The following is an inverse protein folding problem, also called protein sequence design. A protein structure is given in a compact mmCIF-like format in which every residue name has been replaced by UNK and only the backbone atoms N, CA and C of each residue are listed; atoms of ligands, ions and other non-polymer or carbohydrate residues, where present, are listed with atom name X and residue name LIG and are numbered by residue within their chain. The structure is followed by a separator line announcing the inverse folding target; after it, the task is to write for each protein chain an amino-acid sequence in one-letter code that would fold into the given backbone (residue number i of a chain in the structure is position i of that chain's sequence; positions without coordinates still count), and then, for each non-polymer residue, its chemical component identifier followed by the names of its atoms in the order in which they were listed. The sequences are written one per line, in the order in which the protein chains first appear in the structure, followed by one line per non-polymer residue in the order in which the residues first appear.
data_IF_387076568293
#
_entry.id   IF_387076568293
#
_cell.length_a   1.000
_cell.length_b   1.000
_cell.length_c   1.000
_cell.angle_alpha   90.00
_cell.angle_beta   90.00
_cell.angle_gamma   90.00
#
_symmetry.space_group_name_H-M   'P 1'
#
loop_
_entity.id
_entity.type
_entity.pdbx_description
1 polymer ?
#
# COMPACT_ATOMS: atom_id res chain seq x y z
N UNK A 1 -7.23 -11.57 -4.36
CA UNK A 1 -8.16 -10.55 -5.22
C UNK A 1 -9.53 -10.02 -4.55
N UNK A 2 -10.57 -10.98 -3.84
CA UNK A 2 -11.67 -10.74 -3.22
C UNK A 2 -11.59 -9.73 -1.77
N UNK A 3 -10.27 -10.16 -1.12
CA UNK A 3 -9.73 -9.66 0.12
C UNK A 3 -9.61 -8.41 -0.20
N UNK A 4 -8.28 -7.59 -1.23
CA UNK A 4 -8.33 -5.99 -1.61
C UNK A 4 -9.23 -5.33 -1.70
N UNK A 5 -10.33 -5.74 -2.63
CA UNK A 5 -11.54 -5.13 -2.33
C UNK A 5 -12.61 -5.32 -1.35
N UNK A 6 -12.54 -6.04 -0.28
CA UNK A 6 -13.06 -6.55 0.86
C UNK A 6 -12.17 -4.97 1.94
N UNK A 7 -11.20 -4.66 1.71
CA UNK A 7 -10.49 -3.58 2.87
C UNK A 7 -11.18 -2.22 1.51
N UNK A 8 -10.25 -2.38 0.72
CA UNK A 8 -11.03 -0.49 -0.03
C UNK A 8 -12.63 -0.86 0.14
N UNK A 9 -13.04 -1.49 0.44
CA UNK A 9 -15.02 -1.60 0.82
C UNK A 9 -15.14 -1.05 2.04
N UNK A 10 -14.78 -1.71 3.17
CA UNK A 10 -14.64 -1.60 4.17
C UNK A 10 -14.15 -0.41 4.83
N UNK A 11 -13.14 0.06 4.53
CA UNK A 11 -12.45 1.49 4.79
C UNK A 11 -13.90 2.91 4.30
N UNK A 12 -14.31 2.61 2.86
CA UNK A 12 -15.03 3.46 2.82
C UNK A 12 -15.80 3.36 2.65
N UNK A 13 -17.10 2.18 3.96
CA UNK A 13 -17.97 2.22 4.51
C UNK A 13 -18.09 2.91 5.87
N UNK A 14 -16.60 3.01 6.38
CA UNK A 14 -16.27 2.94 7.50
C UNK A 14 -15.76 4.55 7.90
N UNK A 15 -15.59 5.23 6.90
CA UNK A 15 -14.52 6.41 7.17
C UNK A 15 -14.97 7.11 5.86
N UNK A 16 -14.91 8.76 5.95
CA UNK A 16 -15.54 9.70 4.80
C UNK A 16 -14.28 9.82 3.82
N UNK A 17 -14.29 10.81 2.67
CA UNK A 17 -13.05 11.29 1.87
C UNK A 17 -12.49 11.98 2.56
N UNK A 18 -12.61 12.80 3.79
CA UNK A 18 -11.92 13.81 4.61
C UNK A 18 -10.88 12.97 5.35
N UNK A 19 -11.06 11.59 5.87
CA UNK A 19 -10.29 11.23 6.81
C UNK A 19 -9.68 9.84 5.94
N UNK A 20 -10.10 9.37 4.66
CA UNK A 20 -9.20 8.50 3.95
C UNK A 20 -9.31 8.80 2.67
N UNK A 21 -8.27 8.48 1.71
CA UNK A 21 -8.37 8.80 0.27
C UNK A 21 -6.94 8.04 -0.48
N UNK A 22 -7.35 7.58 -1.44
CA UNK A 22 -6.86 6.10 -1.79
C UNK A 22 -6.38 6.85 -3.51
N UNK A 23 -5.26 6.97 -3.86
CA UNK A 23 -4.35 6.16 -5.27
C UNK A 23 -4.57 4.87 -5.12
N UNK A 24 -5.41 4.66 -6.36
CA UNK A 24 -5.49 2.87 -6.35
C UNK A 24 -4.52 2.73 -8.27
N UNK A 25 -3.88 1.80 -8.72
CA UNK A 25 -3.19 1.26 -9.96
C UNK A 25 -3.69 0.01 -10.10
N UNK A 26 -4.01 -0.45 -11.31
CA UNK A 26 -4.65 -0.99 -11.66
C UNK A 26 -4.23 -1.12 -13.09
N UNK A 27 -2.88 -2.03 -13.71
CA UNK A 27 -2.10 -1.55 -14.89
C UNK A 27 -3.09 -3.01 -15.87
N UNK A 28 -3.64 -3.61 -15.87
CA UNK A 28 -4.64 -5.14 -16.47
C UNK A 28 -6.41 -4.14 -16.48
N UNK A 29 -6.55 -2.80 -15.73
CA UNK A 29 -7.50 -2.74 -16.08
C UNK A 29 -9.15 -3.25 -15.56
N UNK A 30 -8.92 -4.02 -14.84
CA UNK A 30 -9.78 -5.63 -14.43
C UNK A 30 -10.39 -5.19 -13.02
N UNK A 31 -9.24 -5.08 -11.91
CA UNK A 31 -9.82 -5.51 -10.64
C UNK A 31 -10.48 -3.81 -9.75
N UNK A 32 -9.45 -2.84 -9.97
CA UNK A 32 -10.03 -1.37 -9.29
C UNK A 32 -10.78 -0.34 -10.45
N UNK A 33 -11.21 -0.59 -11.64
CA UNK A 33 -11.89 -0.31 -12.88
C UNK A 33 -13.27 0.25 -11.87
N UNK A 34 -13.88 -0.54 -11.42
CA UNK A 34 -15.42 -0.23 -10.52
C UNK A 34 -14.99 0.66 -9.54
N UNK A 35 -14.15 0.98 -9.25
CA UNK A 35 -13.79 1.99 -7.47
C UNK A 35 -13.59 3.57 -8.43
N UNK A 36 -13.15 3.42 -9.82
CA UNK A 36 -13.58 4.65 -10.51
C UNK A 36 -14.94 5.57 -10.05
N UNK A 37 -14.68 6.86 -9.82
CA UNK A 37 -15.91 8.01 -9.62
C UNK A 37 -16.08 7.73 -8.15
N UNK A 38 -15.76 6.82 -7.25
CA UNK A 38 -15.68 7.15 -5.66
C UNK A 38 -15.36 8.36 -5.23
N UNK A 39 -15.69 9.03 -4.37
CA UNK A 39 -15.22 10.46 -3.68
C UNK A 39 -13.90 10.53 -3.09
N UNK A 40 -13.75 9.03 -2.64
CA UNK A 40 -12.41 8.48 -1.88
C UNK A 40 -11.17 8.77 -2.70
N UNK A 41 -10.89 8.77 -3.79
CA UNK A 41 -9.89 8.99 -4.70
C UNK A 41 -9.62 10.06 -5.19
N UNK A 42 -8.23 10.69 -5.11
CA UNK A 42 -7.79 11.45 -5.54
C UNK A 42 -7.42 11.92 -6.68
N UNK A 43 -7.03 10.56 -7.36
CA UNK A 43 -7.07 10.59 -9.06
C UNK A 43 -7.72 9.24 -9.95
N UNK A 44 -8.46 9.46 -10.68
CA UNK A 44 -8.83 8.10 -11.27
C UNK A 44 -7.89 7.14 -10.91
N UNK A 45 -8.65 5.79 -11.04
CA UNK A 45 -7.40 4.55 -11.28
C UNK A 45 -6.91 4.69 -12.39
N UNK A 46 -5.39 4.16 -11.89
CA UNK A 46 -4.23 4.91 -12.62
C UNK A 46 -3.60 3.59 -13.60
N UNK A 47 -4.04 3.41 -14.34
CA UNK A 47 -3.48 2.53 -16.02
C UNK A 47 -2.17 1.95 -16.21
N UNK A 48 -1.67 3.34 -16.73
CA UNK A 48 -0.47 3.48 -17.02
C UNK A 48 0.64 3.03 -16.13
N UNK A 49 1.68 2.32 -16.55
CA UNK A 49 2.69 2.03 -15.68
C UNK A 49 3.76 2.91 -15.43
N UNK A 50 3.73 4.12 -16.32
CA UNK A 50 4.74 5.72 -15.91
C UNK A 50 3.95 6.37 -14.85
N UNK A 51 2.58 6.35 -15.11
CA UNK A 51 1.83 7.31 -14.41
C UNK A 51 2.05 6.66 -13.05
N UNK A 52 1.92 5.35 -13.11
CA UNK A 52 1.53 4.80 -11.79
C UNK A 52 2.87 4.79 -10.99
N UNK A 53 4.29 5.09 -11.90
CA UNK A 53 5.66 5.02 -11.15
C UNK A 53 5.06 6.98 -10.81
N UNK A 54 5.05 7.98 -11.26
CA UNK A 54 4.60 9.44 -11.02
C UNK A 54 3.63 9.27 -9.90
N UNK A 55 2.60 9.01 -9.49
CA UNK A 55 1.84 8.48 -8.52
C UNK A 55 2.72 8.04 -7.27
N UNK A 56 3.20 7.16 -7.10
CA UNK A 56 3.95 6.87 -6.23
C UNK A 56 4.96 8.13 -5.54
N UNK A 57 5.74 8.52 -6.64
CA UNK A 57 6.43 9.94 -6.30
C UNK A 57 6.02 10.64 -5.73
N UNK A 58 4.56 10.99 -6.02
CA UNK A 58 3.69 12.02 -5.37
C UNK A 58 3.15 11.75 -4.09
N UNK A 59 3.37 10.35 -3.98
CA UNK A 59 3.08 9.83 -2.24
C UNK A 59 4.23 10.01 -1.41
N UNK A 60 5.39 9.93 -2.39
CA UNK A 60 6.03 10.21 -1.21
C UNK A 60 6.38 11.78 -1.04
N UNK A 61 6.39 12.53 -2.19
CA UNK A 61 6.55 13.94 -1.86
C UNK A 61 5.46 14.41 -0.96
N UNK A 62 4.02 13.95 -1.11
CA UNK A 62 2.85 14.31 -0.09
C UNK A 62 3.20 13.68 1.58
N UNK A 63 4.21 12.85 1.69
CA UNK A 63 4.30 11.97 2.59
C UNK A 63 5.54 13.70 3.22
N UNK A 64 6.36 14.00 2.67
CA UNK A 64 7.69 14.75 3.21
C UNK A 64 7.06 16.46 3.25
N UNK A 65 6.23 16.74 2.83
CA UNK A 65 5.07 18.05 2.67
C UNK A 65 4.85 18.20 3.96
N UNK A 66 4.13 16.52 4.55
CA UNK A 66 3.02 16.30 5.66
C UNK A 66 4.15 16.36 7.18
N UNK A 67 5.56 15.80 6.54
CA UNK A 67 6.59 16.28 7.81
C UNK A 67 7.30 17.17 7.78
N UNK A 68 7.34 18.61 7.23
CA UNK A 68 7.45 19.68 7.11
C UNK A 68 6.24 20.01 7.86
N UNK A 69 5.13 20.16 7.30
CA UNK A 69 3.62 20.81 8.14
C UNK A 69 4.01 19.94 10.04
N UNK A 70 4.24 19.14 10.32
CA UNK A 70 4.29 18.52 11.43
C UNK A 70 5.47 19.14 12.15
N UNK A 71 6.80 19.17 11.83
CA UNK A 71 7.95 19.91 12.14
C UNK A 71 7.23 21.58 12.35
N UNK A 72 6.78 21.98 11.69
CA UNK A 72 6.52 23.65 11.76
C UNK A 72 5.18 23.83 13.00
N UNK A 73 4.33 22.68 13.37
CA UNK A 73 3.19 23.07 14.36
C UNK A 73 3.96 21.79 15.99
N UNK A 74 5.34 21.26 15.81
CA UNK A 74 5.38 20.57 16.94
C UNK A 74 4.69 19.33 17.04
N UNK A 75 3.98 18.99 16.26
CA UNK A 75 4.06 17.33 16.41
C UNK A 75 4.54 16.07 15.50
N UNK A 76 5.03 15.44 15.78
CA UNK A 76 5.16 14.19 15.17
C UNK A 76 4.33 13.26 14.23
N UNK A 77 3.34 13.30 14.22
CA UNK A 77 2.26 12.17 13.54
C UNK A 77 0.96 12.83 13.22
N UNK A 78 0.43 12.36 11.93
CA UNK A 78 -0.73 12.44 11.48
C UNK A 78 -1.97 12.58 12.83
N UNK A 79 -2.31 11.73 13.53
CA UNK A 79 -3.08 11.83 14.40
C UNK A 79 -3.34 12.96 15.65
N UNK A 80 -1.66 12.95 16.05
CA UNK A 80 -1.37 14.60 16.54
C UNK A 80 -1.79 16.24 15.68
N UNK A 81 -1.52 16.02 14.80
CA UNK A 81 -1.48 16.74 13.74
C UNK A 81 -3.10 17.03 13.76
N UNK A 82 -3.79 15.95 13.53
CA UNK A 82 -5.12 16.11 13.42
C UNK A 82 -6.16 16.64 14.57
N UNK A 83 -5.32 15.92 16.01
CA UNK A 83 -6.01 16.60 16.93
C UNK A 83 -6.13 18.21 17.37
N UNK A 84 -4.85 18.87 17.13
CA UNK A 84 -4.54 20.21 16.56
C UNK A 84 -5.41 21.02 15.54
N UNK A 85 -5.58 20.51 14.53
CA UNK A 85 -6.54 21.24 13.86
C UNK A 85 -7.91 21.02 13.89
N UNK A 86 -8.14 20.26 15.03
CA UNK A 86 -9.93 20.34 15.13
C UNK A 86 -10.14 21.04 16.28
N UNK A 87 -8.68 21.55 16.66
CA UNK A 87 -9.25 22.68 17.97
C UNK A 87 -8.91 24.57 17.56
N UNK A 88 -7.79 24.54 16.48
CA UNK A 88 -7.33 25.54 15.62
C UNK A 88 -8.06 25.74 14.18
N UNK A 89 -8.81 26.74 14.06
CA UNK A 89 -9.49 27.36 12.71
C UNK A 89 -8.10 27.79 11.69
N UNK A 90 -6.71 27.82 11.95
CA UNK A 90 -6.59 27.91 10.59
C UNK A 90 -5.91 26.81 10.07
N UNK A 91 -5.95 25.44 10.65
CA UNK A 91 -5.19 24.30 10.51
C UNK A 91 -6.63 23.32 9.83
N UNK A 92 -6.29 22.86 8.53
CA UNK A 92 -6.88 21.40 8.08
C UNK A 92 -6.84 20.16 8.27
N UNK A 93 -7.71 19.71 8.58
CA UNK A 93 -7.16 18.09 9.04
C UNK A 93 -6.84 17.36 7.72
N UNK A 94 -5.99 16.68 8.12
CA UNK A 94 -5.36 16.17 6.79
C UNK A 94 -5.49 14.09 6.54
N UNK A 95 -6.09 13.87 5.48
CA UNK A 95 -6.95 12.48 5.71
C UNK A 95 -5.52 11.31 5.79
N UNK A 96 -5.83 10.21 5.86
CA UNK A 96 -5.00 9.19 5.66
C UNK A 96 -4.74 8.81 4.47
N UNK A 97 -3.84 8.40 3.19
CA UNK A 97 -3.76 8.32 1.94
C UNK A 97 -3.40 6.81 1.77
N UNK A 98 -4.09 6.24 1.32
CA UNK A 98 -3.75 4.62 0.96
C UNK A 98 -3.47 4.48 -0.46
N UNK A 99 -2.46 3.94 -1.30
CA UNK A 99 -1.89 3.21 -2.09
C UNK A 99 -2.08 1.66 -2.53
N UNK A 100 -2.74 1.70 -3.20
CA UNK A 100 -2.97 0.49 -3.55
C UNK A 100 -2.80 0.11 -4.92
N UNK A 101 -1.29 -1.01 -5.21
CA UNK A 101 -1.16 -1.48 -6.15
C UNK A 101 -1.59 -2.99 -6.98
N UNK A 102 -2.56 -3.30 -7.76
CA UNK A 102 -2.63 -4.47 -7.69
C UNK A 102 -2.05 -5.58 -8.19
N UNK A 103 -0.86 -5.17 -9.58
CA UNK A 103 0.16 -5.87 -10.03
C UNK A 103 1.06 -5.31 -9.82
N UNK A 104 2.27 -5.64 -9.01
CA UNK A 104 3.68 -4.70 -9.00
C UNK A 104 4.69 -4.89 -10.34
N UNK A 105 3.94 -6.13 -10.23
CA UNK A 105 5.31 -6.83 -11.29
C UNK A 105 5.50 -6.32 -12.86
N UNK A 106 3.52 -5.67 -13.04
CA UNK A 106 3.70 -4.80 -14.44
C UNK A 106 4.40 -3.25 -14.33
N UNK A 107 4.69 -2.78 -13.18
CA UNK A 107 5.27 -1.52 -13.11
C UNK A 107 6.70 -1.86 -12.55
N UNK A 108 7.42 -3.16 -11.72
CA UNK A 108 8.73 -3.17 -11.93
C UNK A 108 9.45 -3.55 -13.91
N UNK A 109 8.25 -3.98 -14.20
CA UNK A 109 8.69 -4.24 -15.84
C UNK A 109 9.26 -2.92 -16.59
N UNK A 110 8.56 -1.41 -16.37
CA UNK A 110 8.91 -0.43 -17.15
C UNK A 110 9.52 0.60 -16.28
N UNK A 111 9.67 0.71 -14.91
CA UNK A 111 10.33 1.57 -13.97
C UNK A 111 10.73 1.43 -12.93
N UNK A 112 11.20 0.10 -12.83
CA UNK A 112 11.29 -0.77 -11.68
C UNK A 112 12.34 0.15 -10.38
N UNK A 113 13.59 0.92 -11.01
CA UNK A 113 14.17 1.76 -9.87
C UNK A 113 13.22 2.87 -9.26
N UNK A 114 12.81 3.44 -10.10
CA UNK A 114 11.61 4.67 -9.61
C UNK A 114 10.39 4.19 -8.63
N UNK A 115 10.00 2.83 -8.76
CA UNK A 115 9.13 1.87 -7.92
C UNK A 115 9.61 1.76 -6.58
N UNK A 116 10.55 0.85 -6.61
CA UNK A 116 11.12 0.61 -5.74
C UNK A 116 11.73 1.22 -4.99
N UNK A 117 12.43 2.40 -5.10
CA UNK A 117 12.50 3.79 -4.44
C UNK A 117 11.15 4.28 -4.13
N UNK A 118 10.16 4.45 -4.46
CA UNK A 118 9.06 5.42 -3.65
C UNK A 118 8.38 4.07 -2.39
N UNK A 119 8.48 3.12 -3.29
CA UNK A 119 7.76 1.86 -2.11
C UNK A 119 8.40 1.98 -0.83
N UNK A 120 10.08 1.71 -0.79
CA UNK A 120 11.05 1.66 0.21
C UNK A 120 10.91 2.72 0.99
N UNK A 121 10.73 4.02 0.53
CA UNK A 121 10.99 5.48 0.98
C UNK A 121 9.58 5.27 1.74
N UNK A 122 8.05 5.28 0.79
CA UNK A 122 6.54 5.00 2.01
C UNK A 122 7.08 4.25 3.34
N UNK A 123 7.39 3.10 2.65
CA UNK A 123 7.67 1.87 3.81
C UNK A 123 8.14 2.44 4.92
N UNK A 124 8.92 2.93 4.81
CA UNK A 124 10.24 3.46 6.25
C UNK A 124 9.33 4.32 6.64
N UNK A 125 8.96 5.60 5.90
CA UNK A 125 8.32 6.64 7.10
C UNK A 125 6.99 6.93 6.78
N UNK A 126 6.15 6.23 6.07
CA UNK A 126 4.76 6.56 5.54
C UNK A 126 4.02 6.43 6.94
N UNK A 127 4.35 5.66 7.65
CA UNK A 127 3.17 5.73 9.04
C UNK A 127 2.59 6.70 10.02
N UNK A 128 4.02 7.53 10.01
CA UNK A 128 3.97 8.67 10.67
C UNK A 128 2.77 9.37 10.19
N UNK A 129 3.15 10.02 8.54
CA UNK A 129 2.82 10.75 7.75
C UNK A 129 1.39 10.64 7.57
N UNK A 130 0.84 9.08 7.54
CA UNK A 130 -0.54 8.50 7.49
C UNK A 130 -0.40 8.34 5.93
N UNK A 131 0.41 7.80 5.43
CA UNK A 131 0.69 7.22 4.70
C UNK A 131 0.96 5.59 3.81
N UNK A 132 -0.15 5.23 3.72
CA UNK A 132 -0.13 3.55 4.01
C UNK A 132 0.19 2.78 2.00
N UNK A 133 0.89 1.36 2.01
CA UNK A 133 0.84 0.87 0.95
C UNK A 133 0.29 -0.71 1.24
N UNK A 134 -0.73 -0.92 0.13
CA UNK A 134 -1.24 -1.92 -0.26
C UNK A 134 -0.59 -2.85 -1.35
N UNK A 135 0.26 -3.20 -1.37
CA UNK A 135 1.13 -4.10 -2.42
C UNK A 135 0.46 -5.46 -2.65
N UNK A 136 0.33 -5.79 -4.48
CA UNK A 136 0.21 -7.27 -4.53
C UNK A 136 0.50 -7.57 -5.59
N UNK A 137 0.98 -8.62 -6.13
CA UNK A 137 1.32 -9.05 -7.16
C UNK A 137 1.00 -10.52 -7.58
N UNK A 138 0.59 -11.48 -8.62
CA UNK A 138 0.27 -12.01 -9.05
C UNK A 138 1.41 -12.94 -9.39
N UNK A 139 2.85 -12.29 -9.61
CA UNK A 139 4.16 -12.88 -9.69
C UNK A 139 5.50 -12.71 -8.63
N UNK A 140 5.27 -13.78 -7.82
CA UNK A 140 6.00 -13.67 -6.40
C UNK A 140 7.60 -13.95 -6.76
N UNK A 141 8.70 -13.37 -8.04
CA UNK A 141 9.73 -13.32 -8.49
C UNK A 141 10.69 -12.31 -8.01
N UNK A 142 12.13 -12.91 -7.58
CA UNK A 142 12.81 -12.34 -6.70
C UNK A 142 13.53 -10.58 -7.33
N UNK A 143 12.97 -10.88 -8.76
CA UNK A 143 13.15 -9.80 -9.39
C UNK A 143 11.79 -8.53 -8.93
N UNK A 144 10.73 -8.98 -8.75
CA UNK A 144 9.81 -8.15 -8.17
C UNK A 144 9.29 -8.22 -6.93
N UNK A 145 9.80 -8.69 -6.13
CA UNK A 145 9.85 -8.43 -4.49
C UNK A 145 10.87 -9.16 -4.17
N UNK A 146 11.43 -7.61 -4.27
CA UNK A 146 13.48 -7.23 -4.17
C UNK A 146 13.65 -7.59 -2.24
N UNK A 147 14.99 -7.45 -2.13
CA UNK A 147 15.47 -7.96 -0.83
C UNK A 147 15.45 -6.95 -0.10
N UNK A 148 15.56 -5.34 -1.00
CA UNK A 148 15.19 -4.21 -0.14
C UNK A 148 13.74 -3.32 0.48
N UNK A 149 12.74 -4.43 -0.45
CA UNK A 149 11.60 -3.96 0.13
C UNK A 149 11.09 -5.41 0.54
N UNK A 150 11.51 -6.12 1.07
CA UNK A 150 11.12 -7.28 2.29
C UNK A 150 11.71 -6.82 3.44
N UNK A 151 12.92 -5.91 3.17
CA UNK A 151 13.44 -5.25 4.67
C UNK A 151 12.40 -4.38 5.28
N UNK A 152 11.51 -3.43 4.29
CA UNK A 152 11.26 -2.21 4.36
C UNK A 152 9.66 -2.89 4.68
N UNK A 153 9.40 -3.93 4.31
CA UNK A 153 7.46 -4.42 4.20
C UNK A 153 7.45 -5.35 5.08
N UNK A 154 7.04 -5.05 6.20
CA UNK A 154 7.57 -6.35 7.22
C UNK A 154 6.22 -7.42 7.21
N UNK A 155 4.93 -6.85 6.97
CA UNK A 155 3.25 -7.92 7.04
C UNK A 155 3.42 -8.20 5.39
N UNK A 156 3.42 -9.46 5.68
CA UNK A 156 3.38 -10.17 4.34
C UNK A 156 1.85 -11.04 4.55
N UNK A 157 1.63 -11.16 2.93
CA UNK A 157 0.43 -12.03 3.52
C UNK A 157 1.12 -13.22 1.74
N UNK A 158 0.92 -14.30 2.02
CA UNK A 158 0.68 -15.41 1.02
C UNK A 158 -0.79 -15.81 0.79
N UNK A 159 -0.96 -15.81 -0.52
CA UNK A 159 -2.28 -17.01 -0.46
C UNK A 159 -1.18 -18.12 -1.45
N UNK A 160 -2.00 -19.32 -1.60
CA UNK A 160 -1.65 -20.72 -2.64
C UNK A 160 -1.26 -20.16 -3.75
N UNK A 161 0.30 -20.72 -3.80
CA UNK A 161 1.16 -20.27 -4.88
C UNK A 161 1.68 -21.67 -5.18
N UNK A 162 2.56 -21.79 -6.15
CA UNK A 162 2.95 -23.11 -7.22
C UNK A 162 4.16 -23.96 -6.88
N UNK A 163 5.17 -23.13 -5.41
CA UNK A 163 5.87 -23.55 -5.52
C UNK A 163 6.41 -23.01 -3.86
N UNK A 164 7.13 -24.05 -3.38
CA UNK A 164 7.95 -23.73 -2.00
C UNK A 164 9.40 -22.50 -2.22
N UNK A 165 9.61 -22.73 -3.58
CA UNK A 165 10.36 -20.92 -3.51
C UNK A 165 9.66 -19.65 -3.51
N UNK A 166 8.22 -19.76 -4.65
CA UNK A 166 7.82 -19.05 -4.27
C UNK A 166 7.41 -18.26 -2.67
N UNK A 167 6.96 -19.32 -2.04
CA UNK A 167 6.35 -19.26 -0.62
C UNK A 167 7.68 -18.52 -0.46
N UNK A 168 8.80 -19.03 0.02
CA UNK A 168 10.17 -17.88 0.43
C UNK A 168 10.07 -16.68 0.02
N UNK A 169 10.20 -16.23 -1.54
CA UNK A 169 10.12 -15.14 -1.75
C UNK A 169 9.32 -14.16 -1.09
N UNK A 170 8.02 -14.55 -0.73
CA UNK A 170 7.05 -13.68 -0.44
C UNK A 170 7.23 -13.90 1.04
N UNK A 171 7.56 -15.00 2.17
CA UNK A 171 7.17 -14.83 3.41
C UNK A 171 8.44 -15.62 4.33
N UNK A 172 9.52 -15.39 3.66
CA UNK A 172 11.13 -15.82 4.02
C UNK A 172 11.43 -17.63 4.41
N UNK A 173 10.18 -18.20 4.44
CA UNK A 173 10.01 -19.55 4.54
C UNK A 173 8.95 -20.47 3.85
N UNK A 174 8.75 -21.99 3.98
CA UNK A 174 8.04 -22.72 3.11
C UNK A 174 6.83 -22.93 3.69
N UNK A 175 5.66 -23.56 3.00
CA UNK A 175 4.46 -23.77 3.21
C UNK A 175 3.00 -22.95 2.78
N UNK A 176 3.16 -21.68 2.03
CA UNK A 176 2.27 -21.28 0.85
C UNK A 176 2.15 -22.24 -0.21
N UNK A 177 3.03 -23.54 -0.61
CA UNK A 177 2.75 -24.20 -1.55
C UNK A 177 1.49 -25.56 -1.19
N UNK A 178 1.76 -25.52 0.10
CA UNK A 178 0.00 -26.68 0.57
C UNK A 178 -0.88 -25.92 0.71
N UNK A 179 -1.26 -24.82 0.65
CA UNK A 179 -2.90 -24.11 1.05
C UNK A 179 -3.31 -24.66 -0.23
N UNK A 180 -4.74 -24.46 0.39
CA UNK A 180 -5.73 -25.11 -0.52
C UNK A 180 -6.37 -24.68 -1.84
N UNK A 181 -6.23 -23.23 -1.64
CA UNK A 181 -6.55 -21.97 -2.64
C UNK A 181 -8.09 -21.50 -1.76
N UNK A 182 -8.87 -20.61 -2.53
CA UNK A 182 -10.03 -20.28 -2.46
C UNK A 182 -10.07 -18.95 -1.38
N UNK A 183 -9.10 -18.62 -1.09
CA UNK A 183 -8.64 -17.46 -0.04
C UNK A 183 -8.00 -18.04 1.08
N UNK A 184 -7.55 -19.34 1.04
CA UNK A 184 -6.75 -19.91 2.43
C UNK A 184 -5.47 -18.86 2.22
N UNK A 185 -4.56 -18.73 3.26
CA UNK A 185 -3.90 -18.20 3.56
C UNK A 185 -2.70 -17.98 4.56
N UNK A 186 -1.35 -18.00 4.03
CA UNK A 186 -0.50 -17.49 5.38
C UNK A 186 -0.12 -15.99 5.61
N UNK A 187 -0.22 -15.47 6.59
CA UNK A 187 -0.22 -14.19 7.28
C UNK A 187 0.99 -13.51 8.22
N UNK A 188 2.54 -13.54 7.57
CA UNK A 188 3.58 -12.95 8.53
C UNK A 188 3.48 -11.48 9.08
N UNK A 189 2.81 -11.27 10.23
CA UNK A 189 2.70 -9.68 10.75
C UNK A 189 4.01 -9.70 11.35
N UNK A 190 3.86 -8.51 11.64
CA UNK A 190 5.14 -7.77 12.24
C UNK A 190 5.46 -8.17 13.29
N UNK A 191 6.42 -8.44 13.90
CA UNK A 191 6.93 -9.31 15.41
C UNK A 191 6.19 -10.60 16.01
N UNK A 192 5.28 -10.89 14.93
CA UNK A 192 4.79 -12.07 15.40
C UNK A 192 5.19 -13.72 14.45
N UNK A 193 4.50 -14.38 14.58
CA UNK A 193 4.81 -15.71 14.39
C UNK A 193 3.86 -15.93 13.04
N UNK A 194 3.79 -17.05 11.97
CA UNK A 194 3.17 -17.18 11.26
C UNK A 194 2.17 -17.46 11.37
N UNK A 195 0.95 -17.09 11.05
CA UNK A 195 -0.51 -17.25 11.28
C UNK A 195 -1.24 -17.76 9.79
N UNK A 196 -1.72 -19.03 10.16
CA UNK A 196 -2.62 -19.67 9.07
C UNK A 196 -4.07 -19.31 9.41
N UNK A 197 -4.54 -18.74 8.04
CA UNK A 197 -6.02 -18.17 8.10
C UNK A 197 -7.10 -19.04 7.32
#
# INVERSE_FOLDING_TARGET
YRRQRQMCIRARYKSTPDEVRFIMVDPKMVELAPYNGIPHLLIPVVTDPKKAAGALQWAVFEMMKRYKTFSENGVKKLEEYNKLAAVREDLEKLPSVVVVIDELADLMLVAAKEVEESICRVAQMGRAAGVHLVIATQRPSADVITGLMKANIPSRIAFAVASSLESRIILDTTGAEKLVGKGDMLYAPLGLSLIHI
#
